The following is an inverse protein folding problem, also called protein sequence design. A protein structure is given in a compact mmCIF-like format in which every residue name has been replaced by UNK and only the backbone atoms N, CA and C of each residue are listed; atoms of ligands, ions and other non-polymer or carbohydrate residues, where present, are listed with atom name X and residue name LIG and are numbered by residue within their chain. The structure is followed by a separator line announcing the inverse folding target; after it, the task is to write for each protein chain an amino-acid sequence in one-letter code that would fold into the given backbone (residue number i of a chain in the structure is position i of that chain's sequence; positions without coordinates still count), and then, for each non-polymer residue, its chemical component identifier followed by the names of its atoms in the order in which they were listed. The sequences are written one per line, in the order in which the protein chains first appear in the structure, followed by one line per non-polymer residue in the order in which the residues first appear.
data_IF_312466533682
#
_entry.id   IF_312466533682
#
_cell.length_a   1.000
_cell.length_b   1.000
_cell.length_c   1.000
_cell.angle_alpha   90.00
_cell.angle_beta   90.00
_cell.angle_gamma   90.00
#
_symmetry.space_group_name_H-M   'P 1'
#
loop_
_entity.id
_entity.type
_entity.pdbx_description
1 polymer ?
#
# COMPACT_ATOMS: atom_id res chain seq x y z
N UNK A 1 8.62 0.64 16.39
CA UNK A 1 10.11 1.14 16.98
C UNK A 1 10.15 1.42 18.52
N UNK A 2 8.99 1.99 19.12
CA UNK A 2 8.82 2.41 20.70
C UNK A 2 8.68 0.53 21.54
N UNK A 3 8.10 -0.21 20.74
CA UNK A 3 7.80 -1.27 21.52
C UNK A 3 9.12 -1.93 21.11
N UNK A 4 9.95 -2.06 20.23
CA UNK A 4 11.18 -2.74 20.30
C UNK A 4 12.19 -2.59 21.84
N UNK A 5 11.80 -0.90 22.18
CA UNK A 5 12.62 -0.38 23.29
C UNK A 5 12.18 -0.90 24.28
N UNK A 6 10.89 -1.32 24.76
CA UNK A 6 10.00 -1.29 25.62
C UNK A 6 9.38 0.11 26.56
N UNK A 7 9.87 -0.37 27.74
CA UNK A 7 9.53 0.91 28.22
C UNK A 7 10.33 2.37 28.02
N UNK A 8 11.21 1.97 27.61
CA UNK A 8 12.23 3.00 27.66
C UNK A 8 11.81 3.86 26.35
N UNK A 9 11.57 3.12 25.51
CA UNK A 9 10.95 3.67 24.03
C UNK A 9 10.00 4.72 23.99
N UNK A 10 9.15 4.63 25.53
CA UNK A 10 8.10 6.08 25.96
C UNK A 10 8.26 7.04 26.67
N UNK A 11 9.70 6.71 27.07
CA UNK A 11 10.64 8.13 27.60
C UNK A 11 11.21 8.37 26.52
N UNK A 12 11.85 9.78 27.38
CA UNK A 12 12.19 11.21 26.37
C UNK A 12 13.76 10.60 26.12
N UNK A 13 14.64 9.35 26.72
CA UNK A 13 16.13 8.89 26.41
C UNK A 13 16.01 8.92 24.85
N UNK A 14 15.62 8.45 24.40
CA UNK A 14 15.01 8.41 22.76
C UNK A 14 14.17 9.48 21.78
N UNK A 15 14.19 9.67 20.76
CA UNK A 15 13.34 10.58 19.79
C UNK A 15 12.11 10.29 19.53
N UNK A 16 12.22 8.95 19.56
CA UNK A 16 10.85 8.48 19.35
C UNK A 16 9.85 8.61 19.57
N UNK A 17 9.03 8.92 21.02
CA UNK A 17 7.95 9.23 21.63
C UNK A 17 7.73 10.86 20.92
N UNK A 18 8.33 11.81 20.71
CA UNK A 18 8.62 12.82 19.54
C UNK A 18 8.00 12.60 18.67
N UNK A 19 8.91 11.50 17.65
CA UNK A 19 8.21 11.64 16.54
C UNK A 19 6.68 10.79 16.64
N UNK A 20 6.79 9.64 18.07
CA UNK A 20 4.71 9.09 17.69
C UNK A 20 3.75 10.26 17.91
N UNK A 21 4.33 11.49 18.70
CA UNK A 21 3.48 12.88 19.01
C UNK A 21 3.37 13.06 17.57
N UNK A 22 4.02 13.78 16.72
CA UNK A 22 4.56 14.27 15.86
C UNK A 22 3.46 13.71 14.78
N UNK A 23 3.74 12.66 14.23
CA UNK A 23 3.22 11.72 13.28
C UNK A 23 1.63 11.83 13.64
N UNK A 24 1.09 11.95 14.87
CA UNK A 24 0.09 11.94 15.19
C UNK A 24 -1.21 12.93 14.79
N UNK A 25 -0.43 13.95 14.64
CA UNK A 25 -0.89 15.18 13.26
C UNK A 25 -1.44 14.79 12.42
N UNK A 26 -0.89 14.11 11.61
CA UNK A 26 -1.59 13.81 9.90
C UNK A 26 -3.02 12.99 10.08
N UNK A 27 -3.46 12.21 10.99
CA UNK A 27 -4.74 12.16 11.09
C UNK A 27 -5.64 12.95 11.22
N UNK A 28 -5.26 14.04 11.44
CA UNK A 28 -6.29 15.40 12.12
C UNK A 28 -6.05 16.53 11.53
N UNK A 29 -5.11 17.00 11.19
CA UNK A 29 -4.88 18.39 10.07
C UNK A 29 -5.15 17.75 8.62
N UNK A 30 -6.34 19.22 8.26
CA UNK A 30 -7.00 19.32 6.59
C UNK A 30 -7.79 18.49 6.10
N UNK A 31 -9.11 18.14 7.65
CA UNK A 31 -9.84 17.33 8.19
C UNK A 31 -9.45 16.01 8.61
N UNK A 32 -10.03 15.09 9.08
CA UNK A 32 -9.73 13.65 9.70
C UNK A 32 -9.60 12.86 8.88
N UNK A 33 -8.74 11.72 8.99
CA UNK A 33 -8.82 10.52 8.19
C UNK A 33 -10.45 10.13 7.56
N UNK A 34 -11.55 10.17 8.19
CA UNK A 34 -13.04 9.70 7.84
C UNK A 34 -13.02 10.73 7.15
N UNK A 35 -13.28 12.24 7.41
CA UNK A 35 -13.43 13.07 6.70
C UNK A 35 -12.98 13.23 4.66
N UNK A 36 -11.54 12.72 4.81
CA UNK A 36 -10.70 12.63 3.76
C UNK A 36 -11.10 11.42 3.25
N UNK A 37 -11.58 10.32 3.66
CA UNK A 37 -12.16 8.95 2.91
C UNK A 37 -13.52 9.07 2.48
N UNK A 38 -14.50 10.26 3.07
CA UNK A 38 -15.65 10.80 2.57
C UNK A 38 -15.06 11.27 1.50
N UNK A 39 -14.40 12.54 1.38
CA UNK A 39 -14.46 13.29 -0.05
C UNK A 39 -13.57 12.27 -0.89
N UNK A 40 -12.82 11.43 -0.63
CA UNK A 40 -12.42 10.41 -1.47
C UNK A 40 -13.56 10.02 -2.62
N UNK A 41 -14.46 8.99 -1.74
CA UNK A 41 -15.23 8.50 -2.16
C UNK A 41 -16.97 9.31 -2.72
N UNK A 42 -17.08 10.07 -1.93
CA UNK A 42 -18.32 11.24 -2.76
C UNK A 42 -17.49 11.86 -3.45
N UNK A 43 -16.36 11.95 -3.60
CA UNK A 43 -16.07 13.39 -4.68
C UNK A 43 -14.96 13.57 -5.66
N UNK A 44 -13.79 12.81 -5.24
CA UNK A 44 -12.81 12.66 -5.38
C UNK A 44 -12.91 11.41 -6.74
N UNK A 45 -13.35 10.32 -6.66
CA UNK A 45 -13.59 9.31 -7.37
C UNK A 45 -14.46 9.71 -8.13
N UNK A 46 -15.25 10.63 -8.13
CA UNK A 46 -16.62 11.08 -9.49
C UNK A 46 -15.94 11.90 -10.29
N UNK A 47 -14.84 12.96 -10.01
CA UNK A 47 -14.29 14.10 -10.68
C UNK A 47 -14.06 13.74 -11.91
N UNK A 48 -14.50 14.74 -12.46
CA UNK A 48 -14.37 14.50 -14.38
C UNK A 48 -14.92 13.40 -14.75
N UNK A 49 -15.90 12.60 -14.16
CA UNK A 49 -16.75 11.31 -14.49
C UNK A 49 -15.46 10.41 -13.94
N UNK A 50 -14.78 10.31 -13.05
CA UNK A 50 -13.90 9.32 -12.63
C UNK A 50 -12.13 9.00 -13.09
N UNK A 51 -11.83 10.12 -14.47
CA UNK A 51 -11.19 10.38 -15.00
C UNK A 51 -9.47 9.83 -14.23
N UNK A 52 -9.16 10.69 -12.85
CA UNK A 52 -8.67 10.96 -11.80
C UNK A 52 -8.69 9.16 -11.28
N UNK A 53 -9.08 8.15 -11.19
CA UNK A 53 -9.48 7.16 -10.48
C UNK A 53 -8.83 6.34 -11.45
N UNK A 54 -9.53 6.29 -12.97
CA UNK A 54 -9.24 5.66 -13.87
C UNK A 54 -7.30 5.68 -14.48
N UNK A 55 -6.94 6.92 -14.61
CA UNK A 55 -5.85 7.50 -14.44
C UNK A 55 -4.98 6.86 -13.68
N UNK A 56 -4.89 6.75 -12.47
CA UNK A 56 -3.80 6.22 -11.36
C UNK A 56 -4.28 4.28 -11.43
N UNK A 57 -5.44 3.66 -12.36
CA UNK A 57 -5.61 2.42 -12.44
C UNK A 57 -4.34 1.92 -13.70
N UNK A 58 -4.75 2.85 -14.27
CA UNK A 58 -3.61 3.11 -16.08
C UNK A 58 -2.23 2.98 -15.81
N UNK A 59 -1.78 3.79 -14.50
CA UNK A 59 -0.76 3.81 -14.23
C UNK A 59 0.17 2.14 -13.52
N UNK A 60 -1.07 1.97 -12.83
CA UNK A 60 -0.38 0.47 -12.07
C UNK A 60 -1.06 -0.49 -13.57
N UNK A 61 -1.69 -0.38 -14.35
CA UNK A 61 -1.41 -1.85 -15.35
C UNK A 61 -0.46 -1.39 -15.85
N UNK A 62 -0.08 0.04 -16.65
CA UNK A 62 1.31 0.04 -16.83
C UNK A 62 2.71 -0.67 -16.32
N UNK A 63 2.63 -0.36 -15.19
CA UNK A 63 3.77 -0.60 -14.56
C UNK A 63 3.54 -2.55 -13.98
N UNK A 64 2.41 -3.14 -13.90
CA UNK A 64 2.74 -4.36 -13.93
C UNK A 64 2.60 -5.06 -15.45
N UNK A 65 2.60 -4.01 -16.77
CA UNK A 65 3.04 -4.57 -17.86
C UNK A 65 4.24 -4.69 -18.04
N UNK A 66 5.28 -3.87 -17.79
CA UNK A 66 6.24 -3.56 -17.58
C UNK A 66 7.04 -3.89 -16.72
N UNK A 67 6.91 -4.69 -15.74
CA UNK A 67 7.84 -4.90 -14.77
C UNK A 67 7.48 -6.60 -14.01
N UNK A 68 6.23 -7.27 -14.72
CA UNK A 68 5.65 -8.63 -13.76
C UNK A 68 6.62 -9.57 -13.88
N UNK A 69 7.23 -9.66 -15.23
CA UNK A 69 8.37 -10.74 -15.80
C UNK A 69 9.67 -10.78 -15.26
N UNK A 70 10.26 -9.56 -14.22
CA UNK A 70 11.14 -9.60 -13.37
C UNK A 70 11.67 -10.75 -12.58
N UNK A 71 12.44 -11.55 -12.67
CA UNK A 71 12.30 -13.06 -11.74
C UNK A 71 12.11 -12.64 -10.31
N UNK A 72 13.22 -11.60 -9.85
CA UNK A 72 13.06 -11.09 -8.37
C UNK A 72 11.69 -10.45 -7.80
N UNK A 73 10.65 -10.40 -8.93
CA UNK A 73 9.71 -9.73 -8.37
C UNK A 73 8.38 -10.18 -9.09
N UNK A 74 8.61 -10.82 -9.50
CA UNK A 74 7.10 -12.10 -10.12
C UNK A 74 6.08 -12.22 -9.00
N UNK A 75 6.68 -12.86 -8.18
CA UNK A 75 5.43 -13.30 -7.23
C UNK A 75 4.60 -11.73 -6.40
N UNK A 76 5.58 -10.73 -5.87
CA UNK A 76 5.03 -9.71 -5.71
C UNK A 76 4.57 -8.82 -6.82
N UNK A 77 4.54 -8.90 -7.80
CA UNK A 77 3.72 -8.04 -8.96
C UNK A 77 2.51 -9.16 -9.16
N UNK A 78 2.21 -10.29 -9.26
CA UNK A 78 1.57 -11.63 -9.54
C UNK A 78 -0.06 -10.67 -8.37
N UNK A 79 1.04 -10.48 -6.83
CA UNK A 79 -0.17 -10.46 -5.83
C UNK A 79 -0.44 -9.35 -5.95
N UNK A 80 0.26 -7.98 -6.62
CA UNK A 80 -0.42 -6.53 -6.54
C UNK A 80 -0.93 -6.87 -7.37
N UNK A 81 -0.98 -6.85 -8.80
CA UNK A 81 -2.16 -7.44 -9.88
C UNK A 81 -3.17 -7.62 -9.60
N UNK A 82 -3.74 -8.67 -8.49
CA UNK A 82 -4.68 -9.51 -7.56
C UNK A 82 -5.45 -8.15 -7.28
N UNK A 83 -4.45 -7.41 -5.91
CA UNK A 83 -4.67 -6.47 -4.78
C UNK A 83 -5.34 -4.93 -5.64
N UNK A 84 -5.14 -5.18 -7.31
CA UNK A 84 -5.67 -3.81 -7.90
C UNK A 84 -6.88 -3.95 -8.67
N UNK A 85 -7.02 -4.97 -8.92
CA UNK A 85 -8.23 -5.49 -9.30
C UNK A 85 -9.16 -5.74 -8.42
N UNK A 86 -8.99 -6.02 -7.26
CA UNK A 86 -9.72 -5.78 -6.24
C UNK A 86 -10.33 -4.55 -5.53
N UNK A 87 -9.22 -3.45 -5.77
CA UNK A 87 -9.31 -2.03 -5.40
C UNK A 87 -10.80 -1.35 -6.97
N UNK A 88 -10.64 -2.09 -7.80
CA UNK A 88 -11.18 -1.69 -8.99
C UNK A 88 -12.85 -1.75 -8.91
N UNK A 89 -12.73 -3.70 -8.47
CA UNK A 89 -13.81 -3.90 -8.10
C UNK A 89 -14.64 -3.44 -7.40
N UNK A 90 -14.05 -3.38 -6.20
CA UNK A 90 -14.67 -2.12 -5.12
C UNK A 90 -15.10 -0.96 -5.26
N UNK A 91 -14.54 -0.57 -6.08
CA UNK A 91 -14.49 0.92 -6.84
C UNK A 91 -16.09 1.03 -7.73
N UNK A 92 -16.16 0.18 -8.58
CA UNK A 92 -17.30 0.00 -9.52
C UNK A 92 -18.63 -0.38 -8.72
N UNK A 93 -18.39 -1.22 -8.25
CA UNK A 93 -19.27 -1.68 -6.91
C UNK A 93 -20.26 -0.36 -6.09
N UNK A 94 -19.47 0.47 -6.08
CA UNK A 94 -19.82 1.30 -4.88
C UNK A 94 -21.07 2.51 -5.65
N UNK A 95 -21.05 2.46 -7.14
CA UNK A 95 -22.38 2.70 -7.90
C UNK A 95 -23.67 1.90 -7.30
N UNK A 96 -23.63 0.46 -7.61
CA UNK A 96 -25.04 -0.11 -7.05
C UNK A 96 -24.97 0.26 -5.76
N UNK A 97 -23.87 0.20 -4.63
CA UNK A 97 -24.19 0.52 -3.52
C UNK A 97 -24.91 1.84 -3.59
N UNK A 98 -24.52 2.61 -4.18
CA UNK A 98 -25.26 3.97 -3.50
C UNK A 98 -26.79 4.29 -4.39
N UNK A 99 -26.59 3.25 -5.50
CA UNK A 99 -28.52 3.17 -5.69
C UNK A 99 -29.29 2.32 -5.11
N UNK A 100 -28.64 1.12 -3.94
CA UNK A 100 -29.54 0.37 -3.04
C UNK A 100 -29.95 0.98 -2.13
N UNK A 101 -28.25 1.75 -1.39
CA UNK A 101 -28.19 1.92 0.47
C UNK A 101 -27.86 3.46 0.47
N UNK A 102 -28.05 4.39 -0.93
CA UNK A 102 -27.44 5.86 -0.17
C UNK A 102 -25.95 5.81 -0.73
N UNK A 103 -25.93 7.14 -0.22
CA UNK A 103 -24.42 7.59 0.32
C UNK A 103 -24.05 6.75 1.25
N UNK A 104 -24.73 6.45 2.48
CA UNK A 104 -24.33 6.00 3.77
C UNK A 104 -23.48 4.65 3.27
N UNK A 105 -24.70 3.93 3.05
CA UNK A 105 -23.55 2.67 2.35
C UNK A 105 -21.92 2.60 1.71
N UNK A 106 -21.85 3.75 1.08
CA UNK A 106 -21.09 3.65 0.49
C UNK A 106 -19.91 4.39 1.89
N UNK A 107 -20.10 5.45 2.59
CA UNK A 107 -19.55 5.91 3.69
C UNK A 107 -19.28 4.99 5.00
N UNK A 108 -20.42 3.98 4.87
CA UNK A 108 -19.79 3.22 6.13
C UNK A 108 -18.17 2.23 5.60
N UNK A 109 -18.07 1.72 4.61
CA UNK A 109 -16.95 1.18 4.18
C UNK A 109 -15.98 2.62 3.42
N UNK A 110 -16.11 3.91 4.07
CA UNK A 110 -14.68 4.81 2.95
C UNK A 110 -13.16 4.82 3.55
N UNK A 111 -13.49 4.76 5.22
CA UNK A 111 -12.00 4.28 5.75
C UNK A 111 -11.66 3.67 5.38
N UNK A 112 -11.86 2.17 5.52
CA UNK A 112 -11.38 0.93 5.10
C UNK A 112 -11.09 1.12 3.86
N UNK A 113 -11.61 1.38 2.72
CA UNK A 113 -11.57 1.23 1.48
C UNK A 113 -10.17 2.08 0.95
N UNK A 114 -10.28 3.54 1.53
CA UNK A 114 -9.23 4.52 1.75
C UNK A 114 -7.18 4.08 1.88
N UNK A 115 -7.89 3.69 3.31
CA UNK A 115 -6.71 2.34 3.72
C UNK A 115 -6.10 1.54 2.68
N UNK A 116 -7.31 0.59 2.07
CA UNK A 116 -6.72 -0.30 0.69
C UNK A 116 -6.40 0.18 -0.39
N UNK A 117 -7.04 1.43 -0.68
CA UNK A 117 -6.49 2.07 -2.14
C UNK A 117 -4.99 2.80 -1.90
N UNK A 118 -4.98 2.53 -0.52
CA UNK A 118 -3.49 3.82 -0.20
C UNK A 118 -2.26 2.87 -0.25
N UNK A 119 -2.77 1.79 0.29
CA UNK A 119 -1.83 0.91 0.84
C UNK A 119 -1.47 -0.05 -0.53
N UNK A 120 -2.14 0.07 -1.98
CA UNK A 120 -2.00 -0.38 -3.14
C UNK A 120 -1.36 0.02 -3.51
N UNK A 121 -1.37 1.85 -4.01
CA UNK A 121 -0.70 2.54 -4.43
C UNK A 121 0.42 2.98 -3.86
N UNK A 122 1.04 2.38 -2.53
CA UNK A 122 1.92 2.86 -1.70
C UNK A 122 3.32 1.23 -2.43
N UNK A 123 2.78 -0.06 -2.46
CA UNK A 123 3.00 -0.91 -2.95
C UNK A 123 3.33 -0.81 -4.38
N UNK A 124 2.49 -0.24 -5.08
CA UNK A 124 3.18 0.47 -6.51
C UNK A 124 4.15 1.23 -6.60
N UNK A 125 4.19 2.29 -5.75
CA UNK A 125 5.56 2.81 -5.46
C UNK A 125 6.63 2.35 -5.26
N UNK A 126 6.58 1.07 -3.97
CA UNK A 126 8.15 0.58 -3.20
C UNK A 126 8.16 -0.07 -4.36
N UNK A 127 7.23 -1.38 -5.54
CA UNK A 127 7.99 -2.15 -6.70
C UNK A 127 8.42 -1.18 -7.40
N UNK A 128 8.59 -0.23 -7.67
CA UNK A 128 8.94 1.11 -8.36
C UNK A 128 10.19 0.90 -8.41
N UNK A 129 10.47 1.22 -7.78
CA UNK A 129 11.34 1.90 -6.36
C UNK A 129 12.62 0.16 -6.32
N UNK A 130 11.80 -1.13 -5.83
CA UNK A 130 12.71 -2.38 -6.08
C UNK A 130 12.91 -2.76 -7.42
N UNK A 131 12.29 -2.35 -8.64
CA UNK A 131 12.87 -2.57 -10.40
C UNK A 131 14.36 -1.79 -9.88
N UNK A 132 14.13 -0.70 -10.14
CA UNK A 132 15.29 0.20 -9.75
C UNK A 132 16.66 -0.27 -9.38
N UNK A 133 16.25 -1.51 -8.04
CA UNK A 133 17.04 -1.65 -6.92
C UNK A 133 17.65 -2.83 -7.44
N UNK A 134 17.04 -3.91 -8.08
CA UNK A 134 17.03 -4.86 -8.44
C UNK A 134 18.41 -4.45 -9.62
N UNK A 135 18.19 -3.42 -10.85
CA UNK A 135 18.70 -3.40 -11.87
C UNK A 135 20.34 -3.26 -11.12
N UNK A 136 20.21 -1.82 -10.21
CA UNK A 136 21.26 -1.89 -9.51
C UNK A 136 22.37 -2.59 -9.03
N UNK A 137 21.48 -3.83 -8.06
CA UNK A 137 22.07 -4.98 -7.58
C UNK A 137 23.18 -5.53 -9.02
N UNK A 138 22.52 -6.16 -9.98
CA UNK A 138 22.70 -6.96 -10.85
C UNK A 138 23.90 -6.29 -11.68
N UNK A 139 23.64 -4.98 -11.56
CA UNK A 139 25.07 -4.27 -12.41
C UNK A 139 26.45 -4.54 -11.03
N UNK A 140 26.07 -3.94 -10.02
CA UNK A 140 27.18 -4.48 -9.16
C UNK A 140 27.81 -5.64 -8.90
N UNK A 141 26.83 -6.64 -8.32
CA UNK A 141 27.04 -8.24 -8.75
C UNK A 141 28.20 -8.42 -9.96
N UNK A 142 27.62 -7.98 -11.14
CA UNK A 142 28.55 -8.06 -12.70
C UNK A 142 29.71 -7.25 -12.60
N UNK A 143 29.79 -5.73 -12.16
CA UNK A 143 31.08 -5.39 -11.81
C UNK A 143 32.30 -5.70 -11.42
N UNK A 144 31.90 -6.71 -9.96
CA UNK A 144 32.70 -7.07 -9.02
C UNK A 144 33.01 -8.52 -9.57
N UNK A 145 32.41 -9.03 -10.62
CA UNK A 145 32.06 -10.81 -11.04
C UNK A 145 32.16 -11.36 -9.64
N UNK A 146 31.25 -11.28 -8.75
CA UNK A 146 30.18 -11.63 -7.46
C UNK A 146 29.76 -13.23 -8.37
N UNK A 147 29.86 -14.51 -7.86
CA UNK A 147 29.22 -15.73 -8.62
C UNK A 147 28.37 -15.99 -7.78
N UNK A 148 27.17 -16.53 -7.45
CA UNK A 148 26.05 -16.96 -7.01
C UNK A 148 26.31 -17.34 -5.59
N UNK A 149 27.25 -17.97 -5.58
CA UNK A 149 27.90 -18.73 -4.17
C UNK A 149 28.51 -17.78 -3.28
N UNK A 150 28.73 -16.79 -3.61
CA UNK A 150 29.22 -15.40 -3.24
C UNK A 150 28.54 -14.33 -2.26
N UNK A 151 27.54 -14.50 -3.35
CA UNK A 151 25.85 -13.57 -3.26
C UNK A 151 25.87 -12.81 -1.69
N UNK A 152 25.59 -13.54 -0.52
CA UNK A 152 25.48 -13.34 0.64
C UNK A 152 26.41 -12.66 1.23
N UNK A 153 27.79 -13.24 1.36
CA UNK A 153 28.96 -12.25 1.80
C UNK A 153 28.92 -10.99 1.02
N UNK A 154 29.11 -11.05 0.19
CA UNK A 154 29.11 -9.95 -0.90
C UNK A 154 28.30 -9.09 -0.58
N UNK A 155 27.20 -9.21 -0.21
CA UNK A 155 25.75 -8.51 0.48
C UNK A 155 25.98 -8.29 2.32
N UNK A 156 26.61 -9.17 3.14
CA UNK A 156 27.46 -8.74 3.87
C UNK A 156 28.14 -7.59 4.13
N UNK A 157 29.41 -6.92 3.48
CA UNK A 157 30.45 -6.33 3.14
C UNK A 157 29.92 -5.33 2.29
N UNK A 158 29.53 -5.07 1.54
CA UNK A 158 28.55 -3.93 0.90
C UNK A 158 27.68 -3.66 0.95
N UNK A 159 27.70 -2.78 1.79
CA UNK A 159 26.14 -1.44 2.14
C UNK A 159 25.45 -1.00 1.19
N UNK A 160 26.31 -0.88 0.06
CA UNK A 160 24.92 -0.21 -1.48
C UNK A 160 24.49 -1.53 -1.84
N UNK A 161 25.11 -2.45 -2.13
CA UNK A 161 24.80 -3.68 -2.45
C UNK A 161 23.37 -4.59 -1.60
N UNK A 162 23.52 -4.14 -0.22
CA UNK A 162 22.71 -4.59 0.76
C UNK A 162 21.66 -3.55 0.91
N UNK A 163 21.92 -2.15 0.72
CA UNK A 163 20.73 -1.07 0.62
C UNK A 163 19.61 -1.67 -0.52
N UNK A 164 20.26 -2.13 -1.79
CA UNK A 164 19.36 -2.58 -3.01
C UNK A 164 18.84 -3.85 -2.51
N UNK A 165 19.06 -4.48 -2.08
CA UNK A 165 18.28 -5.98 -1.51
C UNK A 165 17.53 -5.40 -0.85
N UNK A 166 17.56 -5.07 0.36
CA UNK A 166 16.39 -4.47 1.20
C UNK A 166 15.35 -3.83 0.77
N UNK A 167 15.82 -3.00 -0.25
CA UNK A 167 14.30 -2.58 -1.13
C UNK A 167 13.47 -3.48 -1.72
N UNK A 168 14.50 -4.18 -2.41
CA UNK A 168 13.38 -5.43 -2.82
C UNK A 168 12.87 -6.01 -2.63
N UNK A 169 13.55 -6.94 -0.89
CA UNK A 169 12.73 -7.52 0.03
C UNK A 169 11.82 -6.63 0.76
N UNK A 170 11.84 -5.39 0.83
CA UNK A 170 10.80 -4.25 1.49
C UNK A 170 10.05 -4.69 0.70
N UNK A 171 9.77 -3.88 -0.40
CA UNK A 171 8.31 -3.90 -1.90
C UNK A 171 8.08 -5.21 -1.11
N UNK A 172 8.74 -6.63 -1.91
CA UNK A 172 7.92 -7.78 -1.52
C UNK A 172 6.74 -8.14 -0.28
N UNK A 173 7.58 -7.93 0.84
CA UNK A 173 7.15 -7.75 2.22
C UNK A 173 6.08 -7.11 2.24
N UNK A 174 6.56 -5.55 2.02
CA UNK A 174 4.91 -4.61 1.82
C UNK A 174 3.71 -5.14 0.78
N UNK A 175 3.51 -5.53 -0.33
CA UNK A 175 2.69 -6.19 -0.95
C UNK A 175 1.88 -7.75 0.02
N UNK A 176 2.82 -8.61 0.05
CA UNK A 176 2.55 -9.81 0.58
C UNK A 176 2.12 -9.94 2.13
N UNK A 177 2.49 -9.03 2.88
CA UNK A 177 1.91 -9.11 4.19
C UNK A 177 1.67 -7.83 4.79
N UNK A 178 1.55 -6.60 4.36
CA UNK A 178 1.00 -5.45 4.75
C UNK A 178 -0.30 -4.99 3.77
N UNK A 179 -0.57 -5.27 2.84
CA UNK A 179 -1.82 -5.22 1.62
C UNK A 179 -2.80 -5.62 1.95
N UNK A 180 -2.27 -6.82 2.70
CA UNK A 180 -3.47 -7.84 2.69
C UNK A 180 -4.04 -7.56 4.40
N UNK A 181 -3.44 -7.02 5.09
CA UNK A 181 -3.79 -6.79 6.18
C UNK A 181 -5.29 -5.26 5.94
N UNK A 182 -4.72 -4.79 5.50
CA UNK A 182 -5.44 -3.32 4.41
C UNK A 182 -6.94 -3.98 3.95
N UNK A 183 -6.61 -4.87 3.01
CA UNK A 183 -7.91 -5.64 2.17
C UNK A 183 -8.82 -6.22 2.53
N UNK A 184 -8.27 -6.78 4.11
CA UNK A 184 -9.55 -7.70 4.89
C UNK A 184 -10.02 -6.74 6.02
N UNK A 185 -10.06 -5.26 6.22
CA UNK A 185 -10.93 -3.93 6.61
C UNK A 185 -11.98 -4.09 5.00
N UNK A 186 -12.05 -4.50 4.13
CA UNK A 186 -12.83 -4.44 2.95
C UNK A 186 -13.84 -5.86 3.42
N UNK A 187 -13.48 -7.03 4.33
CA UNK A 187 -14.80 -8.11 4.50
C UNK A 187 -16.22 -7.67 4.47
N UNK A 188 -16.21 -6.68 5.51
CA UNK A 188 -17.90 -6.52 5.38
C UNK A 188 -18.13 -6.02 4.39
N UNK A 189 -17.68 -4.97 3.55
CA UNK A 189 -17.68 -4.53 2.17
C UNK A 189 -18.29 -5.33 1.12
N UNK A 190 -16.93 -6.65 0.66
CA UNK A 190 -17.36 -7.79 0.29
C UNK A 190 -18.47 -8.86 0.48
N UNK A 191 -19.09 -8.68 1.53
CA UNK A 191 -20.06 -9.58 2.00
C UNK A 191 -21.47 -8.71 1.94
N UNK A 192 -21.27 -7.49 1.05
CA UNK A 192 -22.50 -6.73 1.90
C UNK A 192 -23.00 -6.41 2.84
N UNK A 193 -21.90 -6.34 3.97
CA UNK A 193 -22.74 -6.30 5.39
C UNK A 193 -23.05 -5.13 5.64
N UNK A 194 -24.12 -4.42 5.78
CA UNK A 194 -24.44 -2.90 5.71
C UNK A 194 -25.68 -3.23 7.04
N UNK A 195 -25.73 -4.06 7.95
CA UNK A 195 -26.60 -4.03 9.10
C UNK A 195 -26.42 -3.03 10.01
N UNK A 196 -25.30 -2.41 10.10
CA UNK A 196 -24.79 -1.69 10.92
C UNK A 196 -25.70 0.08 11.13
N UNK A 197 -26.20 0.02 9.30
CA UNK A 197 -27.12 1.09 8.80
C UNK A 197 -28.96 1.07 9.52
N UNK A 198 -28.84 -0.26 10.13
CA UNK A 198 -29.99 -0.25 10.31
C UNK A 198 -30.27 -0.29 12.08
N UNK A 199 -29.46 0.14 12.75
CA UNK A 199 -29.76 0.56 13.87
C UNK A 199 -30.12 1.54 14.33
N UNK A 200 -31.16 1.58 15.17
CA UNK A 200 -31.45 2.78 16.05
C UNK A 200 -31.21 3.27 17.14
N UNK A 201 -31.14 4.24 17.39
CA UNK A 201 -30.17 5.21 18.77
C UNK A 201 -31.47 5.75 19.32
#
# INVERSE_FOLDING_TARGET
AIQVLGGVGYTKDFPLEQMYRDIRVSAIYEGTTDIQALDLVGRKMTLQNGALFQTLMGRFSSNIEKNREIPQLKSAYQQWELQCESVYEMAMASKEVVEQRGIEGVALYATPFLKFLASVAAAGFLLEQAVIAVSKLENLVAEKAVMDSGLKEFLEENSEARFFNNKRITAQNFVEAIVPEAEALMAGAKTQNYGALDINF
#
